data_IF_279375193335
#
_entry.id   IF_279375193335
#
_cell.length_a   1.000
_cell.length_b   1.000
_cell.length_c   1.000
_cell.angle_alpha   90.00
_cell.angle_beta   90.00
_cell.angle_gamma   90.00
#
_symmetry.space_group_name_H-M   'P 1'
#
loop_
_entity.id
_entity.type
_entity.pdbx_description
1 polymer ?
#
# COMPACT_ATOMS: atom_id res chain seq x y z
N UNK A 1 39.41 -21.27 -14.48
CA UNK A 1 39.44 -20.47 -13.11
C UNK A 1 38.32 -18.76 -13.55
N UNK A 2 38.46 -18.22 -14.69
CA UNK A 2 37.99 -16.85 -15.36
C UNK A 2 36.31 -17.09 -15.27
N UNK A 3 36.26 -18.63 -15.78
CA UNK A 3 34.31 -18.70 -16.04
C UNK A 3 34.23 -18.64 -14.45
N UNK A 4 34.39 -19.12 -13.60
CA UNK A 4 34.29 -19.14 -12.03
C UNK A 4 34.14 -17.97 -11.33
N UNK A 5 34.98 -16.76 -12.10
CA UNK A 5 34.91 -15.72 -11.55
C UNK A 5 33.73 -14.86 -11.72
N UNK A 6 33.54 -15.34 -13.28
CA UNK A 6 32.26 -14.34 -14.09
C UNK A 6 31.22 -14.93 -13.75
N UNK A 7 30.67 -15.89 -13.37
CA UNK A 7 29.88 -16.89 -12.49
C UNK A 7 29.41 -16.14 -11.37
N UNK A 8 30.63 -15.83 -10.35
CA UNK A 8 30.72 -15.14 -8.98
C UNK A 8 30.16 -14.05 -9.50
N UNK A 9 30.66 -13.34 -10.26
CA UNK A 9 30.57 -11.78 -10.40
C UNK A 9 28.65 -11.60 -10.59
N UNK A 10 28.82 -12.15 -11.67
CA UNK A 10 27.13 -12.21 -12.18
C UNK A 10 26.03 -12.86 -11.04
N UNK A 11 26.98 -13.45 -9.74
CA UNK A 11 25.63 -14.06 -8.88
C UNK A 11 25.86 -12.72 -8.18
N UNK A 12 26.44 -12.17 -7.84
CA UNK A 12 26.95 -11.08 -7.07
C UNK A 12 26.45 -9.77 -7.71
N UNK A 13 26.16 -9.33 -8.38
CA UNK A 13 25.43 -8.09 -9.27
C UNK A 13 23.64 -8.54 -9.57
N UNK A 14 23.55 -9.91 -9.49
CA UNK A 14 21.80 -10.81 -9.58
C UNK A 14 21.80 -10.36 -7.84
N UNK A 15 22.43 -10.20 -6.92
CA UNK A 15 21.99 -10.45 -5.39
C UNK A 15 21.52 -8.41 -4.83
N UNK A 16 22.18 -8.03 -5.68
CA UNK A 16 21.94 -6.25 -5.29
C UNK A 16 20.19 -5.59 -6.36
N UNK A 17 19.56 -6.37 -6.70
CA UNK A 17 18.59 -5.95 -7.15
C UNK A 17 17.34 -6.19 -6.45
N UNK A 18 17.03 -4.49 -5.68
CA UNK A 18 16.58 -4.51 -4.88
C UNK A 18 15.11 -3.45 -5.79
N UNK A 19 14.00 -4.88 -6.46
CA UNK A 19 13.04 -4.15 -7.53
C UNK A 19 11.61 -4.29 -6.63
N UNK A 20 11.93 -4.73 -5.46
CA UNK A 20 10.06 -5.02 -4.54
C UNK A 20 9.98 -3.40 -3.80
N UNK A 21 10.29 -2.55 -4.10
CA UNK A 21 9.88 -1.61 -3.09
C UNK A 21 8.72 -1.22 -3.24
N UNK A 22 7.27 -2.01 -3.42
CA UNK A 22 5.92 -1.57 -3.98
C UNK A 22 5.62 -2.53 -2.63
N UNK A 23 4.95 -2.20 -1.65
CA UNK A 23 3.85 -3.04 -0.78
C UNK A 23 2.67 -3.08 -1.40
N UNK A 24 1.64 -3.70 -0.40
CA UNK A 24 0.19 -3.58 -1.14
C UNK A 24 -0.23 -3.78 0.56
N UNK A 25 -2.05 -3.05 0.48
CA UNK A 25 -2.48 -2.67 1.49
C UNK A 25 -3.99 -3.46 1.11
N UNK A 26 -4.75 -4.50 1.91
CA UNK A 26 -5.81 -4.89 1.97
C UNK A 26 -6.38 -4.76 3.53
N UNK A 27 -7.67 -5.06 3.14
CA UNK A 27 -8.56 -4.79 4.38
C UNK A 27 -10.04 -4.96 3.99
N UNK A 28 -10.71 -5.01 5.43
CA UNK A 28 -12.60 -5.42 5.06
C UNK A 28 -12.93 -3.62 5.97
N UNK A 29 -13.71 -2.80 5.81
CA UNK A 29 -14.43 -1.80 6.48
C UNK A 29 -15.57 -2.24 6.73
N UNK A 30 -15.96 -1.82 7.83
CA UNK A 30 -17.15 -2.27 8.62
C UNK A 30 -17.61 -1.04 9.65
N UNK A 31 -18.88 -0.82 9.72
CA UNK A 31 -19.40 0.18 11.06
C UNK A 31 -18.71 -0.89 12.82
N UNK A 32 -18.42 0.53 13.44
CA UNK A 32 -18.00 0.02 14.67
C UNK A 32 -19.27 -0.48 15.61
N UNK A 33 -20.33 0.02 15.22
CA UNK A 33 -21.27 -0.62 16.10
C UNK A 33 -22.69 -1.76 16.14
N UNK A 34 -22.61 -1.67 14.16
CA UNK A 34 -23.32 -2.20 13.95
C UNK A 34 -22.67 -3.49 13.00
N UNK A 35 -21.42 -3.62 12.65
CA UNK A 35 -20.63 -4.18 11.73
C UNK A 35 -21.23 -4.71 10.48
N UNK A 36 -21.90 -3.73 9.92
CA UNK A 36 -22.13 -3.95 8.98
C UNK A 36 -20.99 -3.32 7.73
N UNK A 37 -20.47 -4.10 6.88
CA UNK A 37 -19.80 -3.54 6.02
C UNK A 37 -20.09 -2.47 4.98
N UNK A 38 -19.00 -1.54 4.84
CA UNK A 38 -19.18 0.09 4.47
C UNK A 38 -18.67 -0.20 3.10
N UNK A 39 -19.58 -0.64 1.68
CA UNK A 39 -19.43 -0.14 0.67
C UNK A 39 -18.97 1.22 0.25
N UNK A 40 -18.30 1.81 -0.83
CA UNK A 40 -17.63 2.79 -1.54
C UNK A 40 -17.56 3.96 -0.30
N UNK A 41 -16.28 3.10 0.60
CA UNK A 41 -15.67 4.10 1.44
C UNK A 41 -14.33 3.91 0.64
N UNK A 42 -14.14 5.42 0.70
CA UNK A 42 -12.91 5.98 0.17
C UNK A 42 -11.49 5.86 1.02
N UNK A 43 -10.87 4.44 0.42
CA UNK A 43 -9.45 4.42 1.05
C UNK A 43 -8.06 5.16 -0.17
N UNK A 44 -7.64 5.96 0.33
CA UNK A 44 -6.44 6.52 0.02
C UNK A 44 -4.70 6.23 0.74
N UNK A 45 -4.13 6.40 -0.15
CA UNK A 45 -2.56 6.58 0.56
C UNK A 45 -2.15 7.68 -0.24
N UNK A 46 -1.26 8.57 0.56
CA UNK A 46 -0.58 9.97 0.31
C UNK A 46 0.56 9.56 0.48
N UNK A 47 1.56 10.59 0.11
CA UNK A 47 2.86 10.97 0.47
C UNK A 47 2.84 11.40 1.78
N UNK A 48 3.58 11.20 2.81
CA UNK A 48 3.29 11.15 4.20
C UNK A 48 3.60 13.07 4.62
N UNK A 49 4.68 14.05 3.61
CA UNK A 49 5.67 15.06 3.40
C UNK A 49 4.30 16.00 2.95
N UNK A 50 3.92 16.16 1.73
CA UNK A 50 2.96 16.90 1.02
C UNK A 50 1.52 16.25 0.59
N UNK A 51 0.95 15.07 1.22
CA UNK A 51 -0.27 15.01 1.07
C UNK A 51 -0.34 14.75 -0.58
N UNK A 52 0.52 14.55 -1.30
CA UNK A 52 0.43 14.24 -2.67
C UNK A 52 -0.42 13.16 -2.84
N UNK A 53 -1.11 12.63 -3.75
CA UNK A 53 -2.18 11.36 -3.98
C UNK A 53 -1.02 10.11 -4.39
N UNK A 54 -0.63 9.12 -3.75
CA UNK A 54 -0.30 8.06 -4.44
C UNK A 54 -1.04 7.09 -4.82
N UNK A 55 -2.46 6.02 -4.61
CA UNK A 55 -3.08 5.61 -4.63
C UNK A 55 -4.10 5.87 -4.22
N UNK A 56 -5.46 5.35 -4.41
CA UNK A 56 -7.00 5.62 -4.01
C UNK A 56 -7.67 4.27 -4.51
N UNK A 57 -8.43 3.74 -3.67
CA UNK A 57 -9.58 2.42 -4.08
C UNK A 57 -10.81 3.04 -3.54
N UNK A 58 -12.45 2.36 -3.66
CA UNK A 58 -13.25 2.49 -2.68
C UNK A 58 -13.54 0.96 -2.53
N UNK A 59 -14.14 0.86 -1.41
CA UNK A 59 -14.29 -0.42 -0.56
C UNK A 59 -15.79 -0.62 -2.35
N UNK A 60 -15.94 -2.42 -1.94
CA UNK A 60 -16.44 -3.12 -2.19
C UNK A 60 -17.71 -3.59 -1.55
N UNK A 61 -19.06 -4.34 -2.19
CA UNK A 61 -20.09 -4.49 -1.18
C UNK A 61 -19.70 -5.45 -0.13
N UNK A 62 -19.03 -6.01 0.33
CA UNK A 62 -18.43 -6.74 1.49
C UNK A 62 -17.25 -5.60 2.43
N UNK A 63 -17.51 -4.60 1.73
CA UNK A 63 -16.17 -3.57 2.61
C UNK A 63 -14.88 -3.62 2.29
N UNK A 64 -14.66 -4.78 1.23
CA UNK A 64 -13.16 -4.90 1.07
C UNK A 64 -12.51 -3.93 -0.22
N UNK A 65 -11.23 -3.94 0.08
CA UNK A 65 -10.62 -2.78 -0.55
C UNK A 65 -9.04 -3.46 -0.84
N UNK A 66 -7.98 -3.44 -1.51
CA UNK A 66 -7.17 -3.64 -2.04
C UNK A 66 -6.03 -2.23 -2.67
N UNK A 67 -5.06 -2.16 -2.08
CA UNK A 67 -4.36 -0.97 -2.80
C UNK A 67 -3.11 -1.56 -3.17
N UNK A 68 -2.75 -1.20 -4.00
CA UNK A 68 -1.48 -2.11 -5.09
C UNK A 68 -0.16 -1.04 -5.22
N UNK A 69 1.01 -1.13 -5.26
CA UNK A 69 1.83 0.19 -5.68
C UNK A 69 2.61 1.04 -4.60
N UNK A 70 2.37 0.78 -3.20
CA UNK A 70 2.39 1.53 -2.21
C UNK A 70 4.22 1.74 -2.26
N UNK A 71 5.31 2.92 -1.70
CA UNK A 71 6.47 2.84 -2.24
C UNK A 71 6.31 2.39 -0.38
N UNK A 72 7.43 1.48 -0.51
CA UNK A 72 7.62 0.96 1.39
C UNK A 72 9.06 1.58 1.62
N UNK A 73 9.89 2.69 0.73
CA UNK A 73 10.37 3.27 1.00
C UNK A 73 10.71 4.49 1.07
N UNK A 74 9.07 5.52 1.00
CA UNK A 74 8.45 6.48 1.66
C UNK A 74 8.07 6.26 2.83
N UNK A 75 7.69 7.25 3.39
CA UNK A 75 6.83 7.92 4.48
C UNK A 75 5.50 7.80 4.12
N UNK A 76 4.73 7.37 4.22
CA UNK A 76 3.42 7.24 3.43
C UNK A 76 1.96 7.61 4.73
N UNK A 77 0.70 7.83 4.17
CA UNK A 77 -0.16 7.97 5.02
C UNK A 77 -1.36 7.34 4.41
N UNK A 78 -2.11 6.94 5.48
CA UNK A 78 -3.27 6.03 5.07
C UNK A 78 -4.39 6.92 5.43
N UNK A 79 -5.42 7.13 4.39
CA UNK A 79 -6.49 8.23 4.80
C UNK A 79 -7.84 7.41 4.16
N UNK A 80 -8.59 7.16 5.48
CA UNK A 80 -9.64 6.48 5.03
C UNK A 80 -11.13 7.77 5.28
N UNK A 81 -12.04 7.52 4.31
CA UNK A 81 -13.06 8.10 4.31
C UNK A 81 -14.92 7.84 3.74
N UNK A 82 -15.95 8.12 4.54
CA UNK A 82 -16.70 7.71 4.43
C UNK A 82 -18.18 8.55 5.05
N UNK A 83 -18.99 9.01 3.99
CA UNK A 83 -20.05 10.00 3.92
C UNK A 83 -20.79 10.13 5.87
N UNK A 84 -21.09 11.11 5.99
CA UNK A 84 -21.05 10.66 8.03
C UNK A 84 -20.11 10.06 8.77
N UNK A 85 -19.24 9.93 8.40
CA UNK A 85 -18.27 9.26 9.46
C UNK A 85 -16.91 9.90 9.53
N UNK A 86 -16.16 10.14 10.79
CA UNK A 86 -15.00 10.61 11.08
C UNK A 86 -13.60 10.26 10.46
N UNK A 87 -13.24 10.81 9.27
CA UNK A 87 -12.11 10.47 8.92
C UNK A 87 -10.89 9.65 9.16
N UNK A 88 -10.54 8.92 9.20
CA UNK A 88 -9.19 8.37 9.92
C UNK A 88 -7.77 8.75 9.21
N UNK A 89 -7.18 9.14 10.00
CA UNK A 89 -5.50 9.26 8.95
C UNK A 89 -4.43 8.46 10.04
N UNK A 90 -3.73 7.78 8.80
CA UNK A 90 -2.95 7.08 9.62
C UNK A 90 -1.39 7.09 9.07
N UNK A 91 -0.20 7.58 9.83
CA UNK A 91 0.85 7.12 9.49
C UNK A 91 1.45 5.36 8.85
N UNK A 92 2.02 5.36 7.76
CA UNK A 92 2.59 4.11 7.26
C UNK A 92 4.06 4.13 7.17
#
# INVERSE_FOLDING_TARGET
MHKIIAFLLLLFLAASSYAQNKASIKGILADSASKTPLEYATVAVVNAKDTTLISYTLTDKTGGFKLSGIPSDKPTKLIISYISYHTIRRNL
#
